data_IF_554915010241
#
_entry.id   IF_554915010241
#
_cell.length_a   1.000
_cell.length_b   1.000
_cell.length_c   1.000
_cell.angle_alpha   90.00
_cell.angle_beta   90.00
_cell.angle_gamma   90.00
#
_symmetry.space_group_name_H-M   'P 1'
#
loop_
_entity.id
_entity.type
_entity.pdbx_description
1 polymer ?
#
# COMPACT_ATOMS: atom_id res chain seq x y z
N UNK A 1 30.24 -48.33 -4.40
CA UNK A 1 31.05 -47.93 -5.38
C UNK A 1 30.07 -47.97 -6.41
N UNK A 2 29.29 -47.18 -6.87
CA UNK A 2 28.72 -45.47 -6.47
C UNK A 2 27.55 -45.50 -7.90
N UNK A 3 26.45 -45.19 -7.50
CA UNK A 3 26.46 -43.60 -6.84
C UNK A 3 24.90 -43.31 -6.82
N UNK A 4 24.84 -43.08 -5.56
CA UNK A 4 23.85 -41.55 -4.99
C UNK A 4 22.64 -41.52 -5.88
N UNK A 5 21.72 -41.37 -4.91
CA UNK A 5 20.32 -40.60 -5.10
C UNK A 5 20.25 -39.20 -6.08
N UNK A 6 19.79 -38.70 -7.26
CA UNK A 6 19.07 -37.38 -7.03
C UNK A 6 17.79 -37.66 -7.20
N UNK A 7 16.82 -37.45 -6.36
CA UNK A 7 15.44 -37.08 -6.23
C UNK A 7 15.17 -35.73 -6.69
N UNK A 8 15.14 -35.49 -8.15
CA UNK A 8 14.77 -34.00 -8.61
C UNK A 8 13.25 -34.17 -8.00
N UNK A 9 13.06 -33.64 -6.94
CA UNK A 9 11.47 -33.13 -7.16
C UNK A 9 10.81 -32.17 -8.02
N UNK A 10 9.96 -32.56 -8.70
CA UNK A 10 9.25 -31.58 -9.82
C UNK A 10 8.85 -30.68 -8.95
N UNK A 11 9.58 -29.18 -9.25
CA UNK A 11 8.80 -27.81 -8.72
C UNK A 11 7.44 -27.57 -8.81
N UNK A 12 6.58 -28.17 -7.66
CA UNK A 12 4.98 -27.54 -8.26
C UNK A 12 5.39 -25.83 -8.88
N UNK A 13 4.74 -25.49 -9.73
CA UNK A 13 4.94 -24.29 -10.34
C UNK A 13 3.49 -23.64 -9.69
N UNK A 14 3.41 -23.46 -8.57
CA UNK A 14 2.23 -23.00 -8.17
C UNK A 14 2.04 -21.61 -8.54
N UNK A 15 1.27 -21.27 -10.10
CA UNK A 15 0.50 -20.21 -10.28
C UNK A 15 -0.09 -19.82 -9.12
N UNK A 16 0.24 -19.28 -8.20
CA UNK A 16 -0.40 -18.28 -7.24
C UNK A 16 -1.38 -16.67 -8.24
N UNK A 17 -2.45 -17.18 -8.57
CA UNK A 17 -3.47 -16.36 -9.20
C UNK A 17 -3.85 -15.21 -7.99
N UNK A 18 -2.81 -14.09 -7.58
CA UNK A 18 -3.65 -13.62 -6.50
C UNK A 18 -4.54 -12.78 -6.72
N UNK A 19 -5.78 -12.98 -6.16
CA UNK A 19 -6.79 -12.03 -6.08
C UNK A 19 -6.84 -10.61 -6.74
N UNK A 20 -7.37 -10.47 -7.24
CA UNK A 20 -7.81 -8.84 -7.64
C UNK A 20 -8.28 -8.34 -5.86
N UNK A 21 -8.38 -7.33 -5.51
CA UNK A 21 -8.00 -6.63 -4.40
C UNK A 21 -7.41 -6.07 -3.43
N UNK A 22 -6.30 -6.22 -3.74
CA UNK A 22 -5.28 -5.27 -3.08
C UNK A 22 -4.71 -4.31 -3.97
N UNK A 23 -5.43 -3.26 -3.36
CA UNK A 23 -5.50 -1.42 -3.01
C UNK A 23 -4.20 -2.12 -2.65
N UNK A 24 -2.79 -2.28 -2.74
CA UNK A 24 -1.63 -2.07 -2.37
C UNK A 24 -1.60 -0.14 -2.67
N UNK A 25 -1.24 0.57 -1.98
CA UNK A 25 -0.81 2.12 -2.46
C UNK A 25 0.41 2.38 -3.21
N UNK A 26 -0.63 2.29 -4.50
CA UNK A 26 0.00 2.38 -5.28
C UNK A 26 1.03 3.33 -6.28
N UNK A 27 1.10 4.49 -5.62
CA UNK A 27 1.73 6.00 -5.41
C UNK A 27 2.58 5.75 -4.11
N UNK A 28 2.40 4.51 -3.18
CA UNK A 28 3.68 4.58 -2.81
C UNK A 28 4.83 4.04 -3.36
N UNK A 29 4.15 2.57 -3.83
CA UNK A 29 4.98 1.53 -4.58
C UNK A 29 5.69 2.34 -6.03
N UNK A 30 5.17 3.01 -6.26
CA UNK A 30 5.35 3.78 -7.69
C UNK A 30 6.60 4.98 -7.28
N UNK A 31 6.29 5.40 -6.08
CA UNK A 31 7.54 6.90 -5.76
C UNK A 31 8.91 5.86 -5.42
N UNK A 32 8.88 4.39 -4.46
CA UNK A 32 10.05 4.06 -4.29
C UNK A 32 10.56 3.28 -5.53
N UNK A 33 9.06 3.04 -6.34
CA UNK A 33 10.14 2.24 -7.99
C UNK A 33 10.66 3.58 -8.85
N UNK A 34 10.33 4.79 -8.65
CA UNK A 34 11.13 5.90 -9.36
C UNK A 34 12.37 6.48 -8.81
N UNK A 35 12.49 6.01 -7.48
CA UNK A 35 13.57 6.40 -6.68
C UNK A 35 14.63 5.09 -6.88
N UNK A 36 14.36 3.68 -6.86
CA UNK A 36 15.26 2.68 -7.25
C UNK A 36 15.76 2.98 -9.15
N UNK A 37 14.74 3.79 -10.01
CA UNK A 37 14.98 3.67 -11.35
C UNK A 37 16.05 5.18 -11.19
N UNK A 38 15.97 5.71 -10.34
CA UNK A 38 17.25 7.42 -10.77
C UNK A 38 18.54 6.66 -9.77
N UNK A 39 18.74 5.82 -9.07
CA UNK A 39 19.98 4.89 -8.14
C UNK A 39 20.34 4.28 -9.11
N UNK A 40 20.00 3.62 -10.23
CA UNK A 40 19.70 2.73 -11.31
C UNK A 40 20.50 3.03 -12.59
N UNK A 41 19.83 4.34 -12.62
CA UNK A 41 20.56 5.38 -14.04
C UNK A 41 21.63 5.82 -13.55
N UNK A 42 21.87 6.85 -12.55
CA UNK A 42 22.61 7.33 -12.38
C UNK A 42 23.74 6.32 -11.82
N UNK A 43 23.85 4.81 -11.21
CA UNK A 43 25.24 3.67 -11.29
C UNK A 43 25.51 4.20 -9.86
N UNK A 44 24.47 4.70 -9.09
CA UNK A 44 24.58 4.93 -7.66
C UNK A 44 25.64 3.53 -6.69
N UNK A 45 26.86 3.52 -5.97
CA UNK A 45 27.10 2.41 -5.48
C UNK A 45 25.96 1.90 -4.50
N UNK A 46 25.03 2.32 -3.91
CA UNK A 46 23.96 1.54 -2.61
C UNK A 46 23.30 0.28 -3.82
N UNK A 47 23.08 0.60 -4.89
CA UNK A 47 22.56 -0.79 -5.67
C UNK A 47 22.97 -1.92 -5.83
N UNK A 48 24.22 -2.06 -5.07
CA UNK A 48 25.07 -3.05 -4.71
C UNK A 48 24.98 -3.27 -3.40
N UNK A 49 24.82 -2.53 -2.57
CA UNK A 49 25.07 -3.11 -1.29
C UNK A 49 23.86 -3.58 -1.09
N UNK A 50 23.91 -4.96 -0.22
CA UNK A 50 23.03 -5.44 0.02
C UNK A 50 22.14 -5.47 1.64
N UNK A 51 22.50 -4.44 2.37
CA UNK A 51 22.08 -4.00 3.42
C UNK A 51 21.40 -2.26 3.31
N UNK A 52 20.80 -2.51 1.68
CA UNK A 52 19.96 -1.13 1.38
C UNK A 52 18.90 -2.12 0.96
N UNK A 53 17.93 -1.85 1.70
CA UNK A 53 16.54 -2.07 1.10
C UNK A 53 15.45 -0.97 0.20
N UNK A 54 15.06 -1.47 -0.57
CA UNK A 54 14.66 0.02 -1.53
C UNK A 54 13.17 -0.09 -1.97
N UNK A 55 12.86 -1.58 -1.39
CA UNK A 55 11.57 -2.10 -1.24
C UNK A 55 11.38 -2.60 0.26
N UNK A 56 10.57 -1.99 0.74
CA UNK A 56 10.21 -2.17 2.24
C UNK A 56 9.27 -3.46 1.80
N UNK A 57 9.57 -4.66 2.53
CA UNK A 57 8.95 -5.58 2.13
C UNK A 57 7.58 -5.79 2.67
N UNK A 58 6.55 -5.77 2.06
CA UNK A 58 5.04 -6.02 2.84
C UNK A 58 4.99 -7.14 3.58
N UNK A 59 5.83 -7.41 4.55
CA UNK A 59 5.51 -7.71 6.05
C UNK A 59 4.68 -6.96 6.92
N UNK A 60 3.59 -6.83 6.68
CA UNK A 60 2.64 -6.52 7.27
C UNK A 60 2.49 -5.18 8.15
N UNK A 61 1.75 -4.49 6.86
CA UNK A 61 0.74 -3.56 7.78
C UNK A 61 -0.70 -3.56 8.42
N UNK A 62 -0.74 -5.52 7.93
CA UNK A 62 -1.23 -6.60 8.60
C UNK A 62 -0.88 -6.70 10.16
N UNK A 63 -0.10 -5.40 10.82
CA UNK A 63 -0.46 -5.31 12.32
C UNK A 63 -1.52 -4.40 12.22
N UNK A 64 -2.35 -5.68 12.52
CA UNK A 64 -3.95 -4.70 13.45
C UNK A 64 -3.32 -4.02 14.63
N UNK A 65 -3.80 -2.61 14.49
CA UNK A 65 -3.70 -2.11 15.53
C UNK A 65 -3.94 -2.52 16.28
N UNK A 66 -3.74 -2.72 17.57
CA UNK A 66 -3.98 -3.04 18.92
C UNK A 66 -5.01 -1.91 19.22
N UNK A 67 -6.49 -1.91 19.05
CA UNK A 67 -7.23 -1.32 19.65
C UNK A 67 -7.13 -0.98 20.64
N UNK A 68 -6.07 -0.34 21.53
CA UNK A 68 -5.75 0.06 22.66
C UNK A 68 -6.80 1.12 23.15
N UNK A 69 -8.07 0.62 23.35
CA UNK A 69 -9.42 1.12 24.66
C UNK A 69 -8.21 2.35 24.80
N UNK A 70 -8.71 3.50 24.09
CA UNK A 70 -8.04 4.68 24.97
C UNK A 70 -8.98 4.69 26.33
N UNK A 71 -8.27 4.39 27.44
CA UNK A 71 -9.09 4.69 28.82
C UNK A 71 -8.70 5.98 28.90
N UNK A 72 -8.85 6.94 27.87
CA UNK A 72 -9.42 8.74 28.28
C UNK A 72 -10.58 8.84 28.85
N UNK A 73 -10.95 8.70 30.19
CA UNK A 73 -12.40 8.67 30.76
C UNK A 73 -12.75 10.56 30.56
N UNK A 74 -12.61 11.03 29.47
CA UNK A 74 -12.84 12.38 28.96
C UNK A 74 -13.63 12.27 27.78
N UNK A 75 -14.72 12.96 27.55
CA UNK A 75 -15.00 13.19 26.10
C UNK A 75 -14.37 14.27 25.46
N UNK A 76 -14.41 14.37 24.01
CA UNK A 76 -13.78 15.57 23.52
C UNK A 76 -14.94 16.65 23.88
N UNK A 77 -14.19 17.88 25.20
CA UNK A 77 -15.04 18.85 24.80
C UNK A 77 -15.53 19.93 23.55
N UNK A 78 -16.42 19.78 23.26
CA UNK A 78 -16.72 20.50 22.47
C UNK A 78 -17.48 22.62 22.87
N UNK A 79 -17.26 23.20 21.88
CA UNK A 79 -17.52 24.88 22.00
C UNK A 79 -18.58 25.13 22.61
N UNK A 80 -19.86 24.41 22.71
CA UNK A 80 -21.00 24.93 23.04
C UNK A 80 -21.05 23.92 24.70
N UNK A 81 -20.01 22.90 24.97
CA UNK A 81 -19.83 22.87 26.33
C UNK A 81 -19.03 23.27 27.60
N UNK A 82 -17.72 24.06 26.65
CA UNK A 82 -17.29 25.04 27.41
C UNK A 82 -18.23 26.43 27.56
N UNK A 83 -18.65 26.94 26.87
CA UNK A 83 -19.96 27.87 26.68
C UNK A 83 -20.87 27.67 28.37
N UNK A 84 -21.46 26.29 28.06
CA UNK A 84 -22.41 25.98 29.23
C UNK A 84 -21.39 25.30 30.57
N UNK A 85 -19.68 25.34 30.69
CA UNK A 85 -19.15 25.24 32.05
C UNK A 85 -18.96 26.78 32.23
N UNK A 86 -18.78 27.49 31.50
CA UNK A 86 -18.42 28.91 31.93
C UNK A 86 -20.40 29.44 32.62
N UNK A 87 -21.39 29.08 31.81
CA UNK A 87 -22.16 29.61 32.85
C UNK A 87 -22.94 29.32 33.92
N UNK A 88 -22.73 27.70 34.02
CA UNK A 88 -22.43 27.04 35.26
C UNK A 88 -21.86 27.49 36.37
N UNK A 89 -20.16 27.88 36.19
CA UNK A 89 -19.31 27.99 37.13
C UNK A 89 -19.91 29.94 37.79
N UNK A 90 -20.58 31.03 36.57
CA UNK A 90 -20.59 31.78 37.28
C UNK A 90 -21.98 32.11 37.71
N UNK A 91 -23.06 31.13 37.80
CA UNK A 91 -23.93 30.91 38.55
C UNK A 91 -23.97 30.18 39.50
N UNK A 92 -22.82 29.24 39.67
CA UNK A 92 -22.58 28.33 41.06
C UNK A 92 -21.44 30.20 42.31
N UNK A 93 -21.09 30.71 41.59
CA UNK A 93 -20.44 31.99 41.96
C UNK A 93 -21.43 32.74 42.70
N UNK A 94 -22.62 32.89 41.92
CA UNK A 94 -23.91 34.02 42.51
C UNK A 94 -24.57 33.47 43.90
N UNK A 95 -24.37 31.85 43.34
CA UNK A 95 -25.30 30.94 44.23
C UNK A 95 -23.80 30.84 45.83
N UNK A 96 -23.01 30.91 46.01
CA UNK A 96 -22.14 31.17 46.84
C UNK A 96 -21.85 32.05 47.59
N UNK A 97 -22.42 33.26 46.73
CA UNK A 97 -22.34 34.46 47.45
C UNK A 97 -23.37 34.68 48.24
N UNK A 98 -24.76 33.94 48.64
CA UNK A 98 -25.52 34.04 48.92
C UNK A 98 -25.90 33.01 50.71
N UNK A 99 -24.80 32.56 50.80
CA UNK A 99 -24.70 31.86 52.15
C UNK A 99 -23.85 32.74 52.91
N UNK A 100 -24.52 32.53 54.16
CA UNK A 100 -24.02 33.52 55.01
C UNK A 100 -22.50 32.86 56.05
N UNK A 101 -21.71 32.69 55.60
CA UNK A 101 -20.17 32.44 56.04
C UNK A 101 -19.48 33.37 55.51
N UNK A 102 -19.34 34.14 56.73
CA UNK A 102 -18.06 35.20 56.45
C UNK A 102 -16.26 34.44 56.44
N UNK A 103 -16.34 34.01 55.15
CA UNK A 103 -14.85 33.67 55.00
C UNK A 103 -14.65 34.71 53.66
N UNK A 104 -13.49 35.51 53.64
CA UNK A 104 -12.65 36.10 52.62
C UNK A 104 -13.02 35.27 51.56
N UNK A 105 -13.15 36.07 50.30
CA UNK A 105 -13.03 35.39 48.98
C UNK A 105 -11.38 34.90 49.22
N UNK A 106 -11.04 34.00 48.22
CA UNK A 106 -9.91 33.07 47.79
C UNK A 106 -9.27 34.21 47.11
N UNK A 107 -7.98 34.37 47.46
CA UNK A 107 -6.90 35.74 46.55
C UNK A 107 -7.10 35.34 45.52
N UNK A 108 -7.78 36.17 44.58
CA UNK A 108 -8.15 35.44 42.51
C UNK A 108 -6.95 35.85 42.07
N UNK A 109 -5.95 34.79 41.63
CA UNK A 109 -4.72 35.50 40.99
C UNK A 109 -4.82 37.02 40.02
N UNK A 110 -3.89 37.31 40.37
CA UNK A 110 -3.85 38.71 39.81
C UNK A 110 -3.45 38.53 37.52
N UNK A 111 -4.13 39.32 37.12
CA UNK A 111 -4.38 38.92 35.71
C UNK A 111 -2.61 38.55 35.20
N UNK A 112 -1.53 39.07 35.92
CA UNK A 112 -0.06 38.78 35.00
C UNK A 112 -0.15 37.68 35.79
N UNK A 113 -0.25 36.65 36.70
CA UNK A 113 -0.07 35.91 37.50
C UNK A 113 -0.70 34.57 36.58
N UNK A 114 -2.04 34.82 36.55
CA UNK A 114 -3.12 33.43 35.58
C UNK A 114 -2.37 33.69 34.55
N UNK A 115 -2.17 34.88 33.58
CA UNK A 115 -1.18 34.80 32.15
C UNK A 115 0.09 34.25 32.49
N UNK A 116 0.97 34.14 33.90
CA UNK A 116 1.92 33.08 33.80
C UNK A 116 2.19 31.91 33.69
N UNK A 117 0.94 31.91 34.53
CA UNK A 117 0.54 30.03 34.96
C UNK A 117 -0.13 29.21 33.69
N UNK A 118 -0.65 30.36 32.66
CA UNK A 118 -1.47 29.43 31.45
C UNK A 118 -0.02 29.30 30.71
N UNK A 119 0.82 30.66 30.64
CA UNK A 119 2.11 29.85 29.54
C UNK A 119 3.22 28.87 30.21
N UNK A 120 2.96 29.12 31.44
CA UNK A 120 3.33 27.68 32.48
C UNK A 120 3.09 26.42 31.82
N UNK A 121 1.77 26.53 31.85
CA UNK A 121 0.74 25.10 31.19
C UNK A 121 1.41 24.80 29.95
N UNK A 122 1.09 25.73 29.47
CA UNK A 122 1.16 25.66 27.68
C UNK A 122 2.57 25.26 27.33
N UNK A 123 3.60 25.44 27.65
CA UNK A 123 4.72 25.39 27.71
C UNK A 123 5.26 24.21 28.08
N UNK A 124 4.79 23.83 29.22
CA UNK A 124 4.19 21.84 29.71
C UNK A 124 4.38 20.63 28.65
N UNK A 125 3.03 21.21 28.48
CA UNK A 125 2.56 20.70 27.01
C UNK A 125 3.10 20.89 25.65
N UNK A 126 3.70 21.72 25.62
CA UNK A 126 4.45 21.77 24.09
C UNK A 126 6.09 20.70 24.38
N UNK A 127 6.56 21.01 25.66
CA UNK A 127 7.98 20.31 26.20
C UNK A 127 7.84 18.67 26.20
N UNK A 128 6.59 18.50 26.42
CA UNK A 128 6.22 17.20 26.75
C UNK A 128 6.04 16.13 25.63
N UNK A 129 5.30 16.83 24.68
CA UNK A 129 5.11 16.28 22.95
C UNK A 129 6.55 16.60 21.94
N UNK A 130 7.51 17.23 22.96
CA UNK A 130 9.09 17.30 22.08
C UNK A 130 9.27 16.04 22.33
N UNK A 131 9.20 15.04 23.00
CA UNK A 131 9.41 13.59 23.48
C UNK A 131 8.96 12.59 22.44
N UNK A 132 9.97 11.98 21.72
CA UNK A 132 10.31 11.58 20.73
C UNK A 132 8.94 10.57 19.89
N UNK A 133 7.82 10.14 21.05
CA UNK A 133 6.75 8.88 20.94
C UNK A 133 5.85 9.85 19.86
N UNK A 134 6.06 9.75 18.61
CA UNK A 134 5.04 10.27 17.94
C UNK A 134 3.50 9.68 17.92
N UNK A 135 3.41 8.79 18.73
CA UNK A 135 1.61 8.33 19.16
C UNK A 135 0.99 8.89 19.89
N UNK A 136 1.94 10.26 20.87
CA UNK A 136 0.72 11.13 21.55
C UNK A 136 1.37 12.60 21.83
N UNK A 137 1.39 12.82 20.25
CA UNK A 137 1.31 14.25 20.10
C UNK A 137 -0.75 14.94 19.94
N UNK A 138 -0.39 15.72 21.51
CA UNK A 138 -1.50 15.79 22.16
C UNK A 138 -1.93 17.01 21.59
N UNK A 139 -1.30 18.21 21.28
CA UNK A 139 -1.90 19.46 21.01
C UNK A 139 -2.00 20.00 19.51
N UNK A 140 -0.88 19.03 18.74
CA UNK A 140 -0.30 19.51 16.99
C UNK A 140 -0.53 18.22 16.49
N UNK A 141 -1.51 18.00 15.86
CA UNK A 141 -1.39 16.55 14.96
C UNK A 141 -1.35 16.99 13.15
N UNK A 142 -0.25 16.30 12.72
CA UNK A 142 -0.41 16.81 11.41
C UNK A 142 -1.64 16.30 10.67
N UNK A 143 -1.83 17.50 10.02
CA UNK A 143 -3.42 17.17 9.02
C UNK A 143 -2.90 16.15 7.63
N UNK A 144 -4.01 15.10 8.11
CA UNK A 144 -3.42 14.11 6.84
C UNK A 144 -4.20 14.67 5.29
N UNK A 145 -3.54 14.90 4.34
CA UNK A 145 -3.74 15.49 3.08
C UNK A 145 -4.95 14.86 2.75
N UNK A 146 -5.89 16.10 2.15
CA UNK A 146 -7.05 15.48 1.56
C UNK A 146 -6.91 14.49 0.20
N UNK A 147 -7.34 13.87 -0.15
CA UNK A 147 -7.40 12.86 -1.20
C UNK A 147 -7.29 13.49 -2.92
N UNK A 148 -8.30 15.38 -2.65
CA UNK A 148 -7.61 16.16 -3.58
C UNK A 148 -6.41 16.88 -3.31
N UNK A 149 -5.62 16.88 -2.40
CA UNK A 149 -4.07 17.58 -2.40
C UNK A 149 -3.44 16.27 -2.57
N UNK A 150 -3.92 15.42 -2.35
CA UNK A 150 -2.66 14.31 -2.72
C UNK A 150 -2.51 14.02 -4.55
N UNK A 151 -3.83 14.06 -4.79
CA UNK A 151 -3.95 13.96 -6.37
C UNK A 151 -3.40 15.26 -7.07
N UNK A 152 -3.49 16.22 -6.32
CA UNK A 152 -2.42 17.68 -7.12
C UNK A 152 -1.08 17.54 -6.74
N UNK A 153 -0.60 16.58 -5.85
CA UNK A 153 0.89 16.67 -5.54
C UNK A 153 1.02 15.84 -6.52
N UNK A 154 0.70 14.92 -6.69
CA UNK A 154 1.17 13.53 -7.99
C UNK A 154 1.26 14.10 -9.19
N UNK A 155 0.10 14.80 -9.65
CA UNK A 155 0.01 15.81 -10.87
C UNK A 155 1.15 16.58 -11.18
N UNK A 156 1.71 17.20 -9.67
CA UNK A 156 2.82 18.24 -9.80
C UNK A 156 3.89 17.26 -9.82
N UNK A 157 4.20 16.32 -9.13
CA UNK A 157 5.54 15.49 -9.07
C UNK A 157 5.67 14.99 -10.97
N UNK A 158 4.31 14.63 -11.63
CA UNK A 158 4.41 14.16 -12.64
C UNK A 158 5.15 15.23 -13.37
N UNK A 159 4.75 16.50 -13.84
CA UNK A 159 4.97 17.69 -14.42
C UNK A 159 5.85 17.95 -14.09
N UNK A 160 6.93 18.03 -12.33
CA UNK A 160 8.11 18.25 -12.29
C UNK A 160 8.81 17.20 -13.55
N UNK A 161 8.62 15.64 -13.16
CA UNK A 161 9.34 14.74 -14.36
C UNK A 161 9.63 15.30 -15.58
N UNK A 162 8.48 15.74 -16.20
CA UNK A 162 8.30 16.22 -17.11
C UNK A 162 8.95 17.55 -17.67
N UNK A 163 9.87 17.99 -17.07
CA UNK A 163 10.79 19.02 -17.25
C UNK A 163 9.75 20.11 -17.10
N UNK A 164 8.66 20.34 -17.19
CA UNK A 164 7.30 21.43 -17.24
C UNK A 164 7.41 22.39 -16.23
N UNK A 165 8.16 21.71 -14.73
CA UNK A 165 8.03 22.48 -13.23
C UNK A 165 9.75 22.15 -13.04
N UNK A 166 9.64 23.21 -12.52
CA UNK A 166 10.93 23.35 -11.78
C UNK A 166 11.20 23.13 -9.91
N UNK A 167 10.32 22.91 -9.28
CA UNK A 167 10.80 22.74 -7.61
C UNK A 167 9.12 21.86 -7.48
N UNK A 168 9.84 21.07 -6.51
CA UNK A 168 8.69 19.98 -5.75
C UNK A 168 8.77 20.52 -4.07
N UNK A 169 7.48 20.82 -3.87
CA UNK A 169 7.28 20.97 -2.25
C UNK A 169 8.18 20.23 -1.13
N UNK A 170 7.85 18.78 -1.93
CA UNK A 170 8.99 17.69 -0.65
C UNK A 170 10.19 17.65 -1.76
N UNK A 171 11.16 18.05 -0.73
CA UNK A 171 12.53 18.08 -1.00
C UNK A 171 13.41 17.35 -1.17
N UNK A 172 12.82 16.07 0.27
CA UNK A 172 13.45 14.93 0.22
C UNK A 172 13.31 13.96 -1.41
N UNK A 173 12.23 13.81 -1.98
CA UNK A 173 12.03 13.67 -3.21
C UNK A 173 12.86 14.04 -4.00
N UNK A 174 12.67 15.27 -4.33
CA UNK A 174 13.25 16.31 -5.26
C UNK A 174 14.60 16.03 -5.46
N UNK A 175 15.32 15.41 -4.30
CA UNK A 175 16.90 15.21 -4.05
C UNK A 175 16.77 13.51 -4.99
N UNK A 176 16.45 12.54 -4.42
CA UNK A 176 16.63 11.58 -4.37
C UNK A 176 16.09 11.48 -6.34
N UNK A 177 15.05 12.20 -6.84
CA UNK A 177 14.97 11.76 -8.05
C UNK A 177 15.00 12.91 -9.42
N UNK A 178 16.43 13.55 -8.81
CA UNK A 178 17.01 14.88 -9.24
C UNK A 178 17.86 14.51 -10.37
N UNK A 179 18.60 12.87 -10.57
CA UNK A 179 19.15 11.90 -11.35
C UNK A 179 18.28 11.46 -12.85
N UNK A 180 17.33 11.18 -12.04
CA UNK A 180 16.25 10.52 -13.07
C UNK A 180 15.76 11.41 -13.70
N UNK A 181 15.10 12.98 -13.13
CA UNK A 181 14.64 14.10 -13.86
C UNK A 181 15.79 14.66 -14.35
N UNK A 182 16.86 14.67 -14.42
CA UNK A 182 18.18 15.45 -15.47
C UNK A 182 18.42 14.19 -16.71
N UNK A 183 18.06 12.79 -16.58
CA UNK A 183 18.28 12.39 -17.40
C UNK A 183 17.18 11.97 -18.78
N UNK A 184 15.98 12.09 -17.43
CA UNK A 184 14.63 12.42 -18.86
C UNK A 184 14.02 13.63 -19.57
N UNK A 185 15.43 14.48 -18.87
CA UNK A 185 15.01 15.91 -19.61
C UNK A 185 16.18 16.35 -20.67
N UNK A 186 17.48 15.40 -20.40
CA UNK A 186 18.15 15.63 -21.94
C UNK A 186 18.18 15.28 -23.08
N UNK A 187 18.13 16.49 -23.65
CA UNK A 187 17.91 16.56 -25.28
C UNK A 187 18.62 15.21 -25.87
N UNK A 188 19.44 14.24 -25.34
CA UNK A 188 20.40 13.45 -26.19
C UNK A 188 19.79 11.98 -25.67
N UNK A 189 18.32 12.23 -24.68
CA UNK A 189 17.25 11.03 -24.67
C UNK A 189 17.48 10.31 -25.64
N UNK A 190 17.34 8.73 -25.67
CA UNK A 190 17.66 7.83 -26.59
C UNK A 190 15.83 7.22 -26.77
N UNK A 191 15.40 7.19 -27.84
CA UNK A 191 13.75 6.75 -28.44
C UNK A 191 12.99 5.91 -27.24
N UNK A 192 13.89 5.01 -26.87
CA UNK A 192 13.08 3.85 -25.78
C UNK A 192 13.33 4.43 -24.56
N UNK A 193 14.36 5.62 -24.53
CA UNK A 193 13.75 6.09 -23.24
C UNK A 193 12.83 7.45 -23.14
N UNK A 194 12.89 8.16 -24.43
CA UNK A 194 11.42 8.64 -24.02
C UNK A 194 10.48 7.73 -24.15
N UNK A 195 10.10 6.47 -24.79
CA UNK A 195 8.92 5.14 -24.81
C UNK A 195 8.51 4.93 -23.18
N UNK A 196 10.53 4.77 -22.74
CA UNK A 196 9.47 4.33 -21.34
C UNK A 196 9.63 5.25 -20.78
N UNK A 197 9.58 6.62 -20.22
CA UNK A 197 9.02 7.86 -20.03
C UNK A 197 7.92 8.22 -19.66
N UNK A 198 7.42 7.88 -21.29
CA UNK A 198 5.68 8.06 -21.74
C UNK A 198 5.28 6.97 -21.06
N UNK A 199 5.38 5.79 -21.07
CA UNK A 199 5.16 4.38 -20.51
C UNK A 199 4.71 4.19 -18.79
N UNK A 200 5.84 4.84 -18.19
CA UNK A 200 5.45 4.71 -17.15
C UNK A 200 4.87 5.90 -16.42
N UNK A 201 4.94 7.30 -16.53
CA UNK A 201 4.25 8.32 -16.76
C UNK A 201 2.74 8.18 -17.15
N UNK A 202 2.49 7.71 -17.75
CA UNK A 202 0.87 7.16 -18.22
C UNK A 202 0.21 6.41 -17.41
N UNK A 203 1.08 5.36 -16.94
CA UNK A 203 0.54 4.18 -16.19
C UNK A 203 0.38 3.52 -17.39
N UNK A 204 0.78 3.57 -18.54
CA UNK A 204 0.10 2.39 -19.81
C UNK A 204 0.23 0.81 -19.21
N UNK A 205 1.40 0.68 -18.26
CA UNK A 205 0.96 -0.38 -17.67
C UNK A 205 -0.22 -1.11 -17.27
N UNK A 206 -0.88 -0.35 -16.78
CA UNK A 206 -2.61 -0.39 -16.15
C UNK A 206 -3.25 -0.43 -17.30
N UNK A 207 -3.04 0.14 -18.48
CA UNK A 207 -3.97 -0.23 -19.75
C UNK A 207 -3.57 -1.35 -20.13
N UNK A 208 -4.63 -2.47 -20.13
CA UNK A 208 -5.07 -3.84 -20.30
C UNK A 208 -5.45 -3.72 -21.83
N UNK A 209 -4.64 -3.75 -22.56
CA UNK A 209 -4.87 -3.75 -24.17
C UNK A 209 -5.79 -4.71 -24.33
N UNK A 210 -6.91 -4.65 -25.30
CA UNK A 210 -8.01 -5.40 -25.74
C UNK A 210 -7.29 -6.36 -26.83
N UNK A 211 -5.66 -6.36 -27.18
CA UNK A 211 -4.85 -6.70 -28.04
C UNK A 211 -4.26 -8.30 -26.87
N UNK A 212 -4.08 -8.03 -25.40
CA UNK A 212 -3.61 -8.64 -24.30
C UNK A 212 -4.31 -10.09 -23.79
N UNK A 213 -5.68 -9.88 -24.18
CA UNK A 213 -6.70 -11.14 -24.60
C UNK A 213 -5.51 -12.11 -25.41
N UNK A 214 -4.95 -13.15 -25.02
CA UNK A 214 -4.45 -14.45 -25.90
C UNK A 214 -5.38 -14.55 -26.43
N UNK A 215 -5.90 -14.52 -27.56
CA UNK A 215 -6.97 -14.69 -28.51
C UNK A 215 -7.61 -16.32 -28.13
N UNK A 216 -8.81 -16.06 -27.42
CA UNK A 216 -9.54 -17.23 -26.61
C UNK A 216 -9.52 -18.54 -27.88
N UNK A 217 -9.26 -17.92 -28.97
CA UNK A 217 -8.99 -19.30 -30.37
C UNK A 217 -7.80 -20.15 -30.11
N UNK A 218 -6.59 -19.29 -29.70
CA UNK A 218 -4.68 -19.82 -29.73
C UNK A 218 -5.31 -21.41 -28.50
N UNK A 219 -6.03 -20.91 -27.22
CA UNK A 219 -6.12 -21.28 -25.94
C UNK A 219 -7.15 -22.58 -26.36
N UNK A 220 -8.29 -22.76 -27.28
CA UNK A 220 -8.91 -23.46 -27.25
C UNK A 220 -8.35 -24.45 -28.89
N UNK A 221 -7.47 -24.17 -29.28
CA UNK A 221 -6.30 -25.24 -30.33
C UNK A 221 -6.00 -25.95 -29.23
N UNK A 222 -5.27 -25.72 -28.17
CA UNK A 222 -4.05 -25.95 -27.37
C UNK A 222 -4.91 -27.03 -26.63
N UNK A 223 -6.53 -26.48 -26.13
CA UNK A 223 -6.90 -27.45 -25.27
C UNK A 223 -7.92 -29.05 -26.69
N UNK A 224 -7.63 -28.40 -27.28
CA UNK A 224 -8.35 -29.52 -28.45
C UNK A 224 -7.16 -30.48 -28.64
N UNK A 225 -5.87 -30.48 -28.74
CA UNK A 225 -4.50 -30.70 -29.00
C UNK A 225 -4.46 -31.73 -27.74
N UNK A 226 -4.55 -31.31 -26.23
CA UNK A 226 -4.89 -31.88 -25.41
C UNK A 226 -5.54 -32.91 -25.55
N UNK A 227 -7.04 -32.65 -25.59
CA UNK A 227 -7.62 -33.82 -25.31
C UNK A 227 -7.49 -34.91 -26.63
N UNK A 228 -7.37 -34.73 -28.01
CA UNK A 228 -6.51 -35.34 -28.86
C UNK A 228 -5.00 -36.26 -28.43
N UNK A 229 -4.64 -35.59 -27.95
CA UNK A 229 -3.37 -36.35 -26.89
C UNK A 229 -3.86 -37.55 -26.10
N UNK A 230 -4.87 -37.31 -25.29
CA UNK A 230 -5.23 -38.13 -24.15
C UNK A 230 -6.44 -39.03 -24.88
N UNK A 231 -7.06 -38.80 -25.74
CA UNK A 231 -7.50 -40.17 -26.45
C UNK A 231 -6.75 -40.89 -27.47
N UNK A 232 -5.67 -40.43 -27.74
CA UNK A 232 -5.10 -41.59 -28.18
C UNK A 232 -3.99 -41.85 -27.71
N UNK A 233 -3.62 -41.65 -25.95
CA UNK A 233 -2.98 -42.64 -25.24
C UNK A 233 -3.60 -43.16 -24.40
N UNK A 234 -5.07 -43.16 -24.73
CA UNK A 234 -6.23 -43.76 -24.27
C UNK A 234 -6.41 -45.19 -24.95
N UNK A 235 -6.65 -44.86 -26.37
CA UNK A 235 -6.92 -45.59 -27.12
C UNK A 235 -5.59 -46.98 -27.55
N UNK A 236 -4.57 -46.10 -27.24
CA UNK A 236 -3.57 -47.15 -27.46
C UNK A 236 -3.42 -47.89 -26.07
N UNK A 237 -3.15 -47.55 -24.90
CA UNK A 237 -3.36 -48.10 -23.94
C UNK A 237 -4.29 -49.20 -23.26
N UNK A 238 -5.66 -49.22 -24.01
CA UNK A 238 -6.84 -49.42 -23.91
C UNK A 238 -6.84 -50.83 -24.95
N UNK A 239 -6.04 -50.66 -25.88
CA UNK A 239 -6.24 -51.05 -27.39
C UNK A 239 -6.46 -52.74 -27.37
N UNK A 240 -5.89 -53.55 -26.24
CA UNK A 240 -5.68 -55.26 -26.39
C UNK A 240 -7.01 -55.27 -25.62
N UNK A 241 -7.42 -53.88 -24.44
CA UNK A 241 -8.94 -54.59 -23.68
C UNK A 241 -10.58 -54.20 -24.47
N UNK A 242 -10.40 -53.62 -25.43
CA UNK A 242 -10.89 -52.88 -26.41
C UNK A 242 -11.38 -54.57 -27.77
N UNK A 243 -10.17 -55.02 -27.60
CA UNK A 243 -10.77 -56.40 -28.86
C UNK A 243 -10.80 -57.56 -28.02
N UNK A 244 -10.10 -57.63 -26.82
CA UNK A 244 -10.80 -59.00 -26.32
C UNK A 244 -12.22 -58.48 -25.84
N UNK A 245 -13.35 -57.37 -25.49
CA UNK A 245 -14.50 -57.01 -25.65
C UNK A 245 -14.81 -57.34 -26.39
N UNK A 246 -14.44 -57.14 -27.89
CA UNK A 246 -14.85 -57.19 -28.93
C UNK A 246 -15.26 -58.63 -29.53
N UNK A 247 -14.26 -59.15 -29.36
CA UNK A 247 -13.96 -60.84 -29.47
C UNK A 247 -15.27 -61.21 -28.31
N UNK A 248 -15.09 -61.32 -27.20
CA UNK A 248 -15.87 -62.07 -26.10
C UNK A 248 -17.74 -61.49 -26.60
N UNK A 249 -18.04 -60.13 -27.51
CA UNK A 249 -19.49 -60.27 -27.85
C UNK A 249 -19.41 -61.23 -29.17
N UNK A 250 -18.64 -61.19 -29.83
CA UNK A 250 -19.13 -61.68 -31.13
C UNK A 250 -19.31 -63.59 -30.94
N UNK A 251 -18.40 -63.84 -29.93
CA UNK A 251 -18.33 -65.00 -29.34
C UNK A 251 -19.99 -65.41 -28.74
N UNK A 252 -20.49 -64.35 -27.65
CA UNK A 252 -21.67 -64.72 -27.05
C UNK A 252 -22.88 -64.34 -28.43
N UNK A 253 -22.63 -63.75 -29.25
CA UNK A 253 -23.59 -63.64 -30.68
C UNK A 253 -23.48 -64.81 -31.19
N UNK A 254 -22.44 -65.05 -31.81
CA UNK A 254 -22.34 -66.80 -32.33
C UNK A 254 -23.05 -67.61 -31.64
N UNK A 255 -22.55 -67.94 -30.47
CA UNK A 255 -23.35 -68.77 -29.53
C UNK A 255 -25.03 -68.49 -28.88
N UNK A 256 -26.12 -67.60 -29.67
CA UNK A 256 -27.00 -67.15 -29.39
C UNK A 256 -27.60 -67.33 -30.93
N UNK A 257 -27.25 -67.44 -31.92
CA UNK A 257 -27.39 -67.60 -33.29
C UNK A 257 -27.17 -69.11 -33.44
N UNK A 258 -26.46 -70.22 -32.82
CA UNK A 258 -26.88 -71.54 -33.03
C UNK A 258 -27.66 -72.16 -32.14
#
# INVERSE_FOLDING_TARGET
MSDDENSSEEGTSSSSSTSEDEELNEDFLEKDFLKTLSCLKNKDPQIYNKNVQFFPQEEAKLKKEPTKKKDSTEKPIYLRDYERDILIKEVNNEFEEHSDDQGEPPPTMTYNEEQRAIKESFKIIVNEESSEDEENATLLKKKEKDEKEKQQEDKDYIQWLKGKRNDLDDKEIENELKPLHDYWNDPSLDEKEEFLKDYILNKRYLERDAQGNVEESDLFEDEKLLEAQENFEHKYNFRLKARRIESSKDIQETLKAA
#
